data_IF_305884863594
#
_entry.id   IF_305884863594
#
_cell.length_a   1.000
_cell.length_b   1.000
_cell.length_c   1.000
_cell.angle_alpha   90.00
_cell.angle_beta   90.00
_cell.angle_gamma   90.00
#
_symmetry.space_group_name_H-M   'P 1'
#
loop_
_entity.id
_entity.type
_entity.pdbx_description
1 polymer ?
#
# COMPACT_ATOMS: atom_id res chain seq x y z
N UNK A 1 -16.69 -13.59 -3.80
CA UNK A 1 -15.38 -14.23 -3.70
C UNK A 1 -14.49 -13.66 -4.82
N UNK A 2 -14.72 -13.54 -5.96
CA UNK A 2 -13.90 -13.89 -7.17
C UNK A 2 -13.26 -12.16 -7.35
N UNK A 3 -13.90 -11.54 -6.03
CA UNK A 3 -13.48 -9.75 -6.56
C UNK A 3 -12.16 -9.09 -6.66
N UNK A 4 -11.20 -9.72 -5.98
CA UNK A 4 -9.81 -9.11 -5.98
C UNK A 4 -8.58 -9.78 -7.40
N UNK A 5 -9.04 -10.93 -7.56
CA UNK A 5 -9.12 -11.42 -9.20
C UNK A 5 -9.21 -10.46 -10.16
N UNK A 6 -10.86 -10.68 -10.08
CA UNK A 6 -11.28 -9.72 -11.28
C UNK A 6 -10.65 -8.51 -11.44
N UNK A 7 -10.75 -7.46 -10.09
CA UNK A 7 -10.41 -6.05 -10.27
C UNK A 7 -8.83 -5.92 -10.08
N UNK A 8 -8.26 -7.32 -10.20
CA UNK A 8 -6.61 -7.46 -10.68
C UNK A 8 -6.33 -7.05 -11.99
N UNK A 9 -7.22 -7.87 -12.60
CA UNK A 9 -7.02 -8.31 -14.44
C UNK A 9 -7.62 -7.34 -14.92
N UNK A 10 -8.89 -6.64 -14.17
CA UNK A 10 -9.35 -4.93 -14.93
C UNK A 10 -8.46 -4.19 -14.79
N UNK A 11 -7.33 -4.17 -13.62
CA UNK A 11 -6.87 -2.82 -13.21
C UNK A 11 -5.41 -3.00 -13.89
N UNK A 12 -5.08 -4.00 -14.30
CA UNK A 12 -3.96 -4.64 -15.26
C UNK A 12 -4.08 -4.24 -16.77
N UNK A 13 -5.55 -4.55 -17.30
CA UNK A 13 -5.67 -4.22 -18.33
C UNK A 13 -6.11 -2.31 -18.71
N UNK A 14 -6.78 -1.99 -17.50
CA UNK A 14 -6.59 0.07 -17.46
C UNK A 14 -5.57 0.26 -17.37
N UNK A 15 -4.23 -0.40 -16.66
CA UNK A 15 -3.30 0.27 -16.58
C UNK A 15 -2.06 -0.07 -17.69
N UNK A 16 -2.46 -0.78 -18.46
CA UNK A 16 -1.21 -1.21 -19.80
C UNK A 16 -2.36 -0.70 -20.80
N UNK A 17 -3.23 -0.44 -21.10
CA UNK A 17 -4.26 -0.02 -22.06
C UNK A 17 -4.57 1.16 -22.19
N UNK A 18 -5.19 1.67 -23.35
CA UNK A 18 -4.73 3.06 -24.12
C UNK A 18 -5.62 3.80 -22.93
N UNK A 19 -5.99 3.36 -21.48
CA UNK A 19 -6.51 4.32 -20.47
C UNK A 19 -5.15 4.73 -19.58
N UNK A 20 -4.40 4.30 -19.80
CA UNK A 20 -3.00 4.77 -18.90
C UNK A 20 -2.94 5.83 -18.30
N UNK A 21 -3.09 6.76 -19.06
CA UNK A 21 -2.90 7.99 -18.47
C UNK A 21 -4.24 8.41 -16.87
N UNK A 22 -5.46 8.29 -17.58
CA UNK A 22 -6.42 8.04 -16.58
C UNK A 22 -6.28 7.51 -15.03
N UNK A 23 -5.85 6.58 -15.95
CA UNK A 23 -5.29 5.72 -14.54
C UNK A 23 -4.04 6.15 -13.78
N UNK A 24 -2.81 7.28 -14.12
CA UNK A 24 -1.91 7.72 -13.49
C UNK A 24 -2.35 9.10 -12.87
N UNK A 25 -3.89 9.87 -13.75
CA UNK A 25 -4.35 10.55 -12.88
C UNK A 25 -4.94 10.82 -11.74
N UNK A 26 -5.14 9.70 -11.36
CA UNK A 26 -6.00 8.95 -9.95
C UNK A 26 -5.03 8.28 -9.15
N UNK A 27 -3.89 7.42 -9.60
CA UNK A 27 -2.98 6.78 -8.86
C UNK A 27 -1.94 7.63 -8.65
N UNK A 28 -1.73 8.99 -9.37
CA UNK A 28 -0.82 9.81 -8.48
C UNK A 28 -1.59 10.25 -6.95
N UNK A 29 -2.62 10.36 -6.64
CA UNK A 29 -2.77 10.64 -5.48
C UNK A 29 -2.63 9.84 -4.71
N UNK A 30 -1.97 8.61 -4.65
CA UNK A 30 -1.81 7.19 -3.91
C UNK A 30 -0.23 7.10 -3.81
N UNK A 31 0.56 7.57 -4.78
CA UNK A 31 2.02 7.88 -5.29
C UNK A 31 1.98 8.99 -4.29
N UNK A 32 1.61 10.40 -4.34
CA UNK A 32 2.00 11.28 -3.30
C UNK A 32 1.53 10.89 -1.80
N UNK A 33 -0.07 9.96 -1.53
CA UNK A 33 0.10 9.61 0.13
C UNK A 33 1.15 8.54 0.09
N UNK A 34 1.60 7.83 -0.48
CA UNK A 34 3.29 6.93 -0.49
C UNK A 34 4.24 7.77 0.10
N UNK A 35 4.17 8.55 -0.50
CA UNK A 35 5.60 9.88 -0.24
C UNK A 35 5.41 9.78 1.28
N UNK A 36 4.22 10.39 1.65
CA UNK A 36 3.88 10.71 3.10
C UNK A 36 3.77 10.02 3.55
N UNK A 37 3.21 9.13 3.74
CA UNK A 37 3.16 7.93 4.83
C UNK A 37 4.77 7.51 5.04
N UNK A 38 5.44 7.38 4.18
CA UNK A 38 6.87 7.15 4.56
C UNK A 38 7.65 7.69 5.11
N UNK A 39 7.25 9.45 4.69
CA UNK A 39 7.83 10.18 5.45
C UNK A 39 7.48 11.07 7.07
N UNK A 40 5.95 10.44 7.20
CA UNK A 40 5.17 10.40 8.87
C UNK A 40 6.08 9.43 9.45
N UNK A 41 6.16 7.98 8.91
CA UNK A 41 6.63 7.32 9.17
C UNK A 41 8.55 7.33 9.60
N UNK A 42 9.03 7.96 8.94
CA UNK A 42 10.53 8.55 9.51
C UNK A 42 10.53 9.56 10.25
N UNK A 43 9.65 10.44 11.04
CA UNK A 43 9.49 11.18 11.83
C UNK A 43 9.58 12.73 10.70
N UNK A 44 8.93 13.10 9.30
CA UNK A 44 9.74 13.78 8.56
C UNK A 44 7.80 14.57 8.15
N UNK A 45 7.77 15.98 8.54
CA UNK A 45 6.71 16.29 8.28
C UNK A 45 6.08 16.29 6.45
N UNK A 46 5.60 15.86 6.44
CA UNK A 46 4.76 15.35 4.69
C UNK A 46 3.16 16.24 4.53
N UNK A 47 3.14 16.47 3.15
CA UNK A 47 1.60 16.64 3.08
C UNK A 47 1.41 16.67 1.83
N UNK A 48 0.23 15.26 1.45
CA UNK A 48 0.72 14.10 0.52
C UNK A 48 -0.30 15.75 -0.89
N UNK A 49 0.32 15.92 -1.74
CA UNK A 49 -0.33 16.95 -2.51
C UNK A 49 -1.23 16.04 -4.18
N UNK A 50 -1.65 16.39 -4.87
CA UNK A 50 -1.90 16.31 -6.02
C UNK A 50 -0.74 15.07 -6.95
N UNK A 51 -0.10 16.07 -7.02
CA UNK A 51 0.92 15.75 -7.60
C UNK A 51 2.82 15.94 -7.65
N UNK A 52 2.63 16.29 -6.15
CA UNK A 52 3.58 16.48 -6.00
C UNK A 52 3.20 16.57 -4.13
N UNK A 53 4.61 16.00 -2.94
CA UNK A 53 4.48 15.59 -1.82
C UNK A 53 5.58 16.69 -1.13
N UNK A 54 5.20 17.93 -0.98
CA UNK A 54 6.41 19.31 0.11
C UNK A 54 6.22 18.10 1.36
N UNK A 55 7.87 17.48 1.37
CA UNK A 55 8.60 16.96 2.75
C UNK A 55 9.22 17.69 3.12
N UNK A 56 9.62 17.86 4.77
CA UNK A 56 10.35 18.53 5.56
C UNK A 56 11.87 18.36 4.80
N UNK A 57 12.84 18.90 5.53
CA UNK A 57 14.67 18.79 5.26
C UNK A 57 14.44 18.12 6.04
N UNK A 58 13.85 18.20 7.72
CA UNK A 58 14.56 17.45 9.33
C UNK A 58 13.48 16.70 9.78
N UNK A 59 14.02 15.82 10.23
CA UNK A 59 12.77 14.92 11.40
C UNK A 59 11.88 16.29 12.51
N UNK A 60 10.89 16.07 12.61
CA UNK A 60 9.84 16.78 13.88
C UNK A 60 9.66 15.74 14.41
N UNK A 61 10.24 15.68 15.58
CA UNK A 61 10.28 14.05 16.59
C UNK A 61 8.95 14.71 17.54
N UNK A 62 8.09 15.40 17.68
CA UNK A 62 6.66 15.73 18.23
C UNK A 62 6.10 15.34 17.12
N UNK A 63 5.94 14.85 15.65
CA UNK A 63 5.02 14.71 15.18
C UNK A 63 4.86 13.15 14.86
N UNK A 64 6.46 12.34 15.02
CA UNK A 64 6.76 11.45 15.53
C UNK A 64 5.56 10.84 16.83
N UNK A 65 6.16 11.88 17.66
CA UNK A 65 5.59 11.52 19.33
C UNK A 65 3.92 11.51 18.88
N UNK A 66 3.25 12.34 18.01
CA UNK A 66 1.91 12.56 17.78
C UNK A 66 1.24 11.34 17.11
N UNK A 67 1.93 10.72 15.74
CA UNK A 67 1.61 9.35 15.33
C UNK A 67 1.87 8.31 16.32
N UNK A 68 2.51 8.10 16.98
CA UNK A 68 2.81 7.27 17.95
C UNK A 68 2.29 7.07 19.31
N UNK A 69 1.18 8.26 19.84
CA UNK A 69 0.30 8.11 20.30
C UNK A 69 -0.98 7.85 20.00
N UNK A 70 -1.60 8.20 18.25
CA UNK A 70 -2.66 7.71 17.25
C UNK A 70 -2.64 6.64 17.27
N UNK A 71 -1.53 6.07 17.19
CA UNK A 71 -1.31 4.60 17.25
C UNK A 71 -1.50 3.95 17.93
N UNK A 72 -0.86 4.25 19.49
CA UNK A 72 -1.26 3.63 20.65
C UNK A 72 -2.57 3.61 20.95
N UNK A 73 -3.32 4.86 20.89
CA UNK A 73 -4.82 5.00 20.84
C UNK A 73 -5.76 4.08 20.14
N UNK A 74 -5.32 3.65 18.78
CA UNK A 74 -5.61 3.13 17.78
C UNK A 74 -5.53 1.13 18.46
N UNK A 75 -4.21 1.05 19.08
CA UNK A 75 -4.57 -0.30 19.21
C UNK A 75 -4.99 -0.61 20.48
N UNK A 76 -5.00 0.67 21.57
CA UNK A 76 -5.96 0.51 22.84
C UNK A 76 -7.46 0.00 22.57
N UNK A 77 -7.83 1.28 21.77
CA UNK A 77 -9.45 0.72 21.06
C UNK A 77 -9.16 -0.26 20.56
N UNK A 78 -8.72 -1.02 19.95
CA UNK A 78 -8.89 -2.41 19.13
C UNK A 78 -8.99 -3.48 20.17
N UNK A 79 -8.05 -3.18 21.30
CA UNK A 79 -7.77 -4.21 22.36
C UNK A 79 -8.84 -4.25 22.85
N UNK A 80 -9.57 -2.61 23.35
CA UNK A 80 -11.13 -2.66 23.94
C UNK A 80 -12.56 -3.55 23.67
N UNK A 81 -12.49 -3.14 22.03
CA UNK A 81 -13.31 -4.28 21.25
C UNK A 81 -12.90 -5.35 20.82
N UNK A 82 -12.29 -6.15 21.34
CA UNK A 82 -11.32 -7.54 21.16
C UNK A 82 -10.93 -7.45 19.80
N UNK A 83 -10.61 -6.21 19.04
CA UNK A 83 -10.14 -6.37 17.51
C UNK A 83 -8.57 -6.56 17.64
N UNK A 84 -8.06 -8.37 17.10
CA UNK A 84 -6.97 -8.26 17.07
C UNK A 84 -5.96 -7.86 16.06
N UNK A 85 -7.14 -7.76 14.78
CA UNK A 85 -6.90 -7.13 13.42
C UNK A 85 -6.05 -5.27 14.01
N UNK A 86 -6.94 -4.97 14.31
CA UNK A 86 -6.21 -3.54 14.85
C UNK A 86 -5.07 -3.50 15.69
N UNK A 87 -5.31 -4.31 16.68
CA UNK A 87 -3.76 -4.52 17.50
C UNK A 87 -2.78 -4.88 16.48
N UNK A 88 -2.87 -6.05 15.90
CA UNK A 88 -1.79 -6.31 14.96
C UNK A 88 -1.41 -5.55 13.78
N UNK A 89 -2.02 -4.44 13.84
CA UNK A 89 -2.07 -3.23 12.75
C UNK A 89 -1.49 -2.10 13.17
N UNK A 90 -1.92 -2.14 14.12
CA UNK A 90 -1.03 -0.75 14.77
C UNK A 90 0.31 -1.36 15.26
N UNK A 91 0.63 -2.43 16.40
CA UNK A 91 2.07 -2.84 16.51
C UNK A 91 2.92 -2.51 15.11
N UNK A 92 2.00 -3.65 13.95
CA UNK A 92 3.44 -3.34 12.82
C UNK A 92 3.46 -1.80 12.92
N UNK A 93 2.38 -1.13 12.49
CA UNK A 93 3.52 0.34 12.32
C UNK A 93 3.91 1.19 13.58
N UNK A 94 3.57 0.68 14.36
CA UNK A 94 4.34 1.27 15.44
C UNK A 94 5.82 0.80 15.47
N UNK A 95 5.95 -0.37 15.07
CA UNK A 95 7.17 -0.91 14.94
C UNK A 95 8.33 -0.67 13.89
N UNK A 96 7.64 -0.52 12.76
CA UNK A 96 8.27 0.56 11.48
C UNK A 96 8.55 1.72 11.49
N UNK A 97 7.33 2.58 12.82
CA UNK A 97 7.60 3.63 12.54
C UNK A 97 9.20 3.96 13.77
N UNK A 98 9.09 3.22 14.46
CA UNK A 98 10.26 3.17 15.40
C UNK A 98 11.59 2.91 14.59
N UNK A 99 11.82 2.08 13.92
CA UNK A 99 12.76 1.40 12.86
C UNK A 99 12.92 2.72 12.23
N UNK A 100 11.80 3.19 11.23
CA UNK A 100 12.61 4.14 10.25
C UNK A 100 12.81 5.66 10.65
N UNK A 101 12.36 6.05 12.39
CA UNK A 101 12.60 7.29 12.79
C UNK A 101 14.00 7.36 13.55
N UNK A 102 14.29 6.11 13.84
CA UNK A 102 15.46 6.18 14.87
C UNK A 102 16.74 5.21 14.24
N UNK A 103 16.20 4.16 13.40
CA UNK A 103 17.19 3.33 12.87
C UNK A 103 17.91 4.00 11.73
N UNK A 104 17.34 4.68 11.15
CA UNK A 104 17.67 5.04 9.28
C UNK A 104 18.72 6.10 10.05
N UNK A 105 19.48 6.77 9.10
CA UNK A 105 20.32 8.71 8.67
C UNK A 105 19.28 9.10 8.07
N UNK A 106 18.97 10.86 8.39
CA UNK A 106 18.20 11.55 7.58
C UNK A 106 18.50 11.12 5.59
N UNK A 107 19.55 10.94 5.29
CA UNK A 107 19.57 10.40 4.15
C UNK A 107 19.05 9.41 3.65
N UNK A 108 18.95 8.42 4.69
CA UNK A 108 18.20 7.06 4.25
C UNK A 108 16.81 7.14 4.56
N UNK A 109 16.46 7.79 5.47
CA UNK A 109 15.09 8.49 5.22
C UNK A 109 14.30 9.14 4.18
N UNK A 110 15.60 10.24 3.74
CA UNK A 110 15.00 10.62 2.53
C UNK A 110 14.88 10.03 1.20
N UNK A 111 15.86 9.35 1.32
CA UNK A 111 15.84 8.07 0.35
C UNK A 111 14.92 7.21 0.25
N UNK A 112 14.26 6.71 1.26
CA UNK A 112 13.07 6.07 1.41
C UNK A 112 11.62 6.85 1.13
N UNK A 113 11.74 8.12 1.35
CA UNK A 113 10.89 9.01 1.22
C UNK A 113 10.38 8.63 -0.81
N UNK A 114 11.26 8.88 -1.34
CA UNK A 114 11.57 8.95 -3.03
C UNK A 114 11.15 7.34 -3.47
N UNK A 115 11.92 6.76 -2.82
CA UNK A 115 11.07 5.36 -2.98
C UNK A 115 9.75 5.08 -2.69
N UNK A 116 9.31 5.34 -1.46
CA UNK A 116 7.82 5.59 -0.93
C UNK A 116 6.91 5.80 -2.27
N UNK A 117 6.98 6.54 -3.23
CA UNK A 117 5.73 6.63 -4.00
C UNK A 117 5.11 5.83 -4.68
N UNK A 118 6.04 5.37 -5.41
CA UNK A 118 5.63 3.72 -6.38
C UNK A 118 5.69 2.38 -5.29
N UNK A 119 6.56 2.35 -4.40
CA UNK A 119 6.01 1.38 -2.78
C UNK A 119 5.21 1.80 -2.60
N UNK A 120 4.69 2.79 -2.19
CA UNK A 120 3.64 2.96 -1.78
C UNK A 120 1.92 2.65 -2.74
N UNK A 121 2.13 3.17 -3.62
CA UNK A 121 1.40 2.35 -4.51
C UNK A 121 0.98 0.75 -4.23
N UNK A 122 2.52 0.01 -4.03
CA UNK A 122 1.80 -1.47 -4.27
C UNK A 122 1.38 -1.77 -3.09
N UNK A 123 1.81 -1.16 -1.73
CA UNK A 123 1.43 -1.33 -0.29
C UNK A 123 0.19 -0.81 -0.10
N UNK A 124 -0.42 0.59 -0.50
CA UNK A 124 -1.23 1.18 0.19
C UNK A 124 -2.29 0.29 -0.85
N UNK A 125 -1.81 0.44 -2.22
CA UNK A 125 -3.00 -0.42 -3.30
C UNK A 125 -3.45 -2.22 -2.64
N UNK A 126 -2.80 -2.29 -2.29
CA UNK A 126 -2.91 -4.27 -1.56
C UNK A 126 -3.73 -3.61 -0.51
N UNK A 127 -3.47 -3.00 0.49
CA UNK A 127 -4.25 -2.47 1.88
C UNK A 127 -5.70 -1.92 1.32
N UNK A 128 -5.62 -1.10 0.33
CA UNK A 128 -6.97 -0.81 -0.36
C UNK A 128 -8.03 -1.76 -0.48
N UNK A 129 -7.38 -3.08 -1.61
CA UNK A 129 -8.01 -4.20 -2.58
C UNK A 129 -8.13 -5.03 -1.26
N UNK A 130 -7.46 -4.64 0.35
CA UNK A 130 -8.05 -6.17 1.94
C UNK A 130 -9.26 -5.41 2.20
N UNK A 131 -9.14 -4.29 2.22
CA UNK A 131 -10.87 -3.60 2.52
C UNK A 131 -11.72 -4.31 2.30
N UNK A 132 -11.72 -5.10 1.40
CA UNK A 132 -12.82 -5.90 0.45
C UNK A 132 -13.01 -6.66 1.64
N UNK A 133 -11.80 -7.34 2.47
CA UNK A 133 -12.18 -8.65 3.33
C UNK A 133 -12.78 -8.20 4.90
N UNK A 134 -13.08 -6.81 5.05
CA UNK A 134 -13.55 -6.22 6.29
C UNK A 134 -14.51 -6.68 7.06
N UNK A 135 -14.95 -6.75 7.69
CA UNK A 135 -16.54 -7.67 8.93
C UNK A 135 -17.34 -6.81 8.38
N UNK A 136 -18.34 -7.89 7.59
CA UNK A 136 -20.15 -7.16 7.74
C UNK A 136 -20.30 -6.28 9.18
N UNK A 137 -20.63 -5.19 8.74
CA UNK A 137 -21.51 -4.55 9.25
C UNK A 137 -20.44 -2.96 10.33
N UNK A 138 -19.28 -3.51 9.48
CA UNK A 138 -18.48 -1.98 9.41
C UNK A 138 -18.53 -0.91 8.53
N UNK A 139 -18.39 0.00 9.15
CA UNK A 139 -18.45 1.57 7.93
C UNK A 139 -17.97 0.99 6.72
N UNK A 140 -17.14 0.60 6.48
CA UNK A 140 -16.41 0.12 5.38
C UNK A 140 -17.08 -0.82 4.06
N UNK A 141 -18.09 -1.63 4.89
CA UNK A 141 -18.94 -2.76 4.09
C UNK A 141 -20.34 -1.82 4.05
N UNK A 142 -20.31 -1.84 5.42
CA UNK A 142 -22.39 -0.74 4.97
C UNK A 142 -22.35 0.18 4.29
N UNK A 143 -21.47 1.07 4.50
CA UNK A 143 -21.78 2.31 2.99
C UNK A 143 -21.29 2.21 1.58
N UNK A 144 -20.62 0.75 1.57
CA UNK A 144 -20.12 0.49 -0.03
C UNK A 144 -18.61 0.82 -0.04
N UNK A 145 -17.75 1.69 0.72
CA UNK A 145 -16.56 1.88 0.53
C UNK A 145 -15.39 1.16 -0.10
N UNK A 146 -15.29 -0.03 -0.16
CA UNK A 146 -14.74 -1.26 -0.29
C UNK A 146 -14.24 -1.35 -1.54
N UNK A 147 -15.82 -1.24 -2.83
CA UNK A 147 -15.40 -1.42 -3.78
C UNK A 147 -15.13 -0.22 -4.70
N UNK A 148 -15.14 0.80 -4.20
CA UNK A 148 -14.43 2.11 -4.66
C UNK A 148 -13.04 2.14 -4.30
N UNK A 149 -12.47 1.56 -3.08
CA UNK A 149 -11.24 0.83 -2.69
C UNK A 149 -10.18 0.14 -3.54
N UNK A 150 -11.54 -1.25 -3.74
CA UNK A 150 -10.72 -2.19 -4.52
C UNK A 150 -10.42 -2.39 -6.08
N UNK A 151 -11.21 -1.08 -6.46
CA UNK A 151 -10.80 -0.21 -8.19
C UNK A 151 -9.48 0.56 -7.89
N UNK A 152 -9.61 1.72 -6.86
CA UNK A 152 -8.61 2.39 -7.09
C UNK A 152 -7.47 1.18 -6.87
N UNK A 153 -7.54 0.93 -5.83
CA UNK A 153 -6.41 -0.07 -5.56
C UNK A 153 -5.11 -0.95 -5.89
N UNK A 154 -6.52 -1.56 -7.07
CA UNK A 154 -5.83 -2.55 -8.12
C UNK A 154 -5.25 -1.74 -8.85
N UNK A 155 -6.00 -0.56 -9.44
CA UNK A 155 -5.15 0.49 -10.53
C UNK A 155 -3.68 1.29 -10.37
N UNK A 156 -4.05 1.51 -8.66
CA UNK A 156 -2.51 1.89 -8.25
C UNK A 156 -1.29 0.38 -7.87
N UNK A 157 -1.72 -0.48 -7.71
CA UNK A 157 -0.78 -1.61 -7.74
C UNK A 157 -0.25 -1.82 -9.05
N UNK A 158 -1.03 -2.11 -9.99
CA UNK A 158 -0.97 -2.36 -11.92
C UNK A 158 0.09 -0.83 -12.40
N UNK A 159 -0.24 0.23 -11.90
CA UNK A 159 0.30 1.49 -12.43
C UNK A 159 1.68 1.40 -12.24
N UNK A 160 2.09 1.01 -10.69
CA UNK A 160 3.76 0.72 -10.31
C UNK A 160 4.10 -0.48 -10.92
N UNK A 161 3.72 -1.60 -10.62
CA UNK A 161 3.97 -3.05 -10.93
C UNK A 161 4.34 -3.18 -11.52
N UNK A 162 3.25 -2.73 -12.84
CA UNK A 162 3.58 -3.23 -14.49
C UNK A 162 5.12 -2.15 -14.84
N UNK A 163 5.24 -1.16 -14.48
CA UNK A 163 6.17 -0.40 -14.87
C UNK A 163 8.07 -1.00 -14.30
N UNK A 164 7.74 -1.28 -13.37
CA UNK A 164 9.11 -2.00 -12.23
C UNK A 164 8.94 -3.74 -12.92
N UNK A 165 7.79 -3.96 -13.48
CA UNK A 165 8.29 -5.43 -13.95
C UNK A 165 8.58 -5.71 -14.76
N UNK A 166 8.10 -4.34 -15.82
CA UNK A 166 9.23 -4.53 -17.47
C UNK A 166 10.39 -3.80 -17.51
N UNK A 167 10.50 -3.19 -16.33
CA UNK A 167 12.08 -2.49 -15.98
C UNK A 167 13.12 -3.67 -15.82
N UNK A 168 12.97 -5.06 -16.17
CA UNK A 168 13.83 -6.53 -15.36
C UNK A 168 14.35 -6.52 -17.14
N UNK A 169 13.50 -6.41 -18.50
CA UNK A 169 13.88 -6.69 -19.45
C UNK A 169 13.87 -5.72 -20.74
N UNK A 170 13.37 -4.39 -20.07
CA UNK A 170 13.56 -2.89 -20.65
C UNK A 170 13.84 -1.86 -19.54
N UNK A 171 15.27 -1.30 -19.62
CA UNK A 171 15.28 -0.48 -18.75
C UNK A 171 15.06 1.37 -19.27
N UNK A 172 14.59 1.41 -20.00
CA UNK A 172 14.38 2.53 -21.00
C UNK A 172 12.33 2.61 -20.43
N UNK A 173 12.09 1.95 -19.67
CA UNK A 173 10.49 1.98 -18.85
C UNK A 173 10.91 2.80 -18.13
N UNK A 174 11.97 2.71 -17.16
CA UNK A 174 11.72 3.45 -16.24
C UNK A 174 12.35 4.94 -16.04
N UNK A 175 11.12 5.94 -15.76
CA UNK A 175 10.73 7.27 -16.19
C UNK A 175 12.17 8.10 -15.47
N UNK A 176 13.36 8.67 -15.53
CA UNK A 176 14.07 9.01 -15.56
C UNK A 176 14.61 10.14 -16.27
N UNK A 177 14.90 11.25 -15.37
CA UNK A 177 14.94 12.66 -15.50
C UNK A 177 14.40 13.72 -14.84
N UNK A 178 14.25 15.33 -15.52
CA UNK A 178 13.32 15.83 -14.27
C UNK A 178 11.80 16.23 -14.88
N UNK A 179 10.84 16.36 -14.48
CA UNK A 179 9.40 16.59 -14.21
C UNK A 179 9.69 18.21 -13.88
N UNK A 180 9.08 18.90 -15.42
CA UNK A 180 8.82 20.41 -14.97
C UNK A 180 8.06 20.75 -13.85
N UNK A 181 8.89 22.00 -13.00
CA UNK A 181 8.02 22.35 -11.64
C UNK A 181 8.37 21.19 -10.68
N UNK A 182 8.54 19.84 -10.44
CA UNK A 182 9.06 19.16 -9.64
C UNK A 182 10.62 19.35 -9.28
N UNK A 183 11.09 19.09 -10.02
CA UNK A 183 12.59 18.26 -10.15
C UNK A 183 13.37 17.39 -10.64
N UNK A 184 14.08 16.05 -10.28
CA UNK A 184 13.99 14.86 -10.48
C UNK A 184 13.08 14.28 -10.33
N UNK A 185 12.73 13.33 -11.09
CA UNK A 185 11.65 12.27 -10.96
C UNK A 185 12.25 11.26 -10.01
N UNK A 186 11.59 10.33 -8.90
CA UNK A 186 12.06 9.40 -7.90
C UNK A 186 12.80 8.60 -8.25
N UNK A 187 12.77 7.94 -9.58
CA UNK A 187 14.17 6.99 -10.10
C UNK A 187 15.14 7.77 -9.90
N UNK A 188 15.01 8.83 -10.74
CA UNK A 188 16.29 9.48 -11.14
C UNK A 188 17.15 10.15 -9.44
N UNK A 189 16.25 10.25 -8.72
CA UNK A 189 16.88 11.37 -7.28
C UNK A 189 17.73 10.27 -6.66
N UNK A 190 17.12 8.50 -6.57
CA UNK A 190 17.53 7.33 -6.20
C UNK A 190 18.99 7.10 -6.43
N UNK A 191 18.85 7.62 -7.81
CA UNK A 191 20.28 6.79 -8.17
C UNK A 191 21.26 7.94 -8.72
N UNK A 192 20.48 9.28 -8.68
CA UNK A 192 21.68 10.60 -8.88
C UNK A 192 21.92 10.93 -7.84
N UNK A 193 21.11 10.94 -6.68
CA UNK A 193 21.79 11.85 -5.31
C UNK A 193 21.50 10.59 -4.51
N UNK A 194 21.20 9.71 -4.56
CA UNK A 194 21.30 8.14 -3.56
C UNK A 194 22.13 7.47 -3.90
N UNK A 195 22.70 7.32 -5.11
CA UNK A 195 23.70 6.47 -5.77
C UNK A 195 23.30 5.10 -6.03
N UNK A 196 21.72 4.80 -6.06
CA UNK A 196 21.10 3.94 -5.62
C UNK A 196 21.62 3.01 -7.36
N UNK A 197 21.72 1.65 -7.17
CA UNK A 197 22.30 0.55 -8.37
C UNK A 197 20.83 0.94 -8.56
N UNK A 198 20.77 0.90 -10.54
CA UNK A 198 19.24 0.96 -11.51
C UNK A 198 19.02 -0.72 -10.77
N UNK A 199 19.14 -1.76 -10.88
CA UNK A 199 19.19 -3.22 -10.21
C UNK A 199 18.45 -3.33 -8.85
N UNK A 200 18.89 -2.42 -8.35
CA UNK A 200 18.51 -2.51 -6.44
C UNK A 200 16.90 -1.82 -6.55
N UNK A 201 16.55 -0.85 -7.35
CA UNK A 201 15.61 -0.04 -7.86
C UNK A 201 14.59 -1.24 -8.36
N UNK A 202 14.46 -1.75 -9.35
CA UNK A 202 14.01 -3.09 -10.24
C UNK A 202 13.47 -4.12 -8.88
N UNK A 203 14.72 -4.99 -8.52
CA UNK A 203 14.75 -5.26 -7.57
C UNK A 203 13.83 -5.54 -6.50
N UNK A 204 13.76 -4.20 -5.80
CA UNK A 204 13.62 -3.92 -4.78
C UNK A 204 11.65 -3.22 -4.78
N UNK A 205 11.43 -3.07 -5.73
CA UNK A 205 10.02 -2.73 -6.29
C UNK A 205 9.42 -4.57 -6.45
N UNK A 206 9.94 -5.15 -7.38
CA UNK A 206 9.47 -6.44 -7.87
C UNK A 206 9.70 -7.13 -6.76
N UNK A 207 10.17 -7.67 -5.65
CA UNK A 207 10.24 -8.11 -4.50
C UNK A 207 8.73 -8.02 -4.02
N UNK A 208 8.75 -6.41 -3.62
CA UNK A 208 7.42 -5.65 -2.70
C UNK A 208 6.59 -5.78 -3.67
N UNK A 209 6.30 -6.14 -5.01
CA UNK A 209 5.08 -6.14 -5.71
C UNK A 209 4.72 -7.48 -5.32
N UNK A 210 5.86 -8.81 -5.61
CA UNK A 210 5.35 -9.74 -5.31
C UNK A 210 4.93 -10.41 -3.83
N UNK A 211 5.20 -9.73 -2.73
CA UNK A 211 5.42 -9.95 -1.81
C UNK A 211 3.83 -9.56 -1.30
N UNK A 212 3.29 -8.14 -1.98
CA UNK A 212 2.30 -7.63 -1.82
C UNK A 212 0.99 -8.56 -2.72
N UNK A 213 1.13 -9.31 -3.80
CA UNK A 213 0.48 -10.36 -4.75
C UNK A 213 0.42 -11.34 -3.32
N UNK A 214 1.64 -12.08 -2.84
CA UNK A 214 1.37 -13.00 -1.87
C UNK A 214 0.69 -12.99 -0.87
N UNK A 215 0.43 -11.52 -0.10
CA UNK A 215 0.24 -10.93 1.01
C UNK A 215 -2.16 -11.40 0.31
N UNK A 216 -1.80 -10.78 -0.60
CA UNK A 216 -3.65 -10.89 -1.16
C UNK A 216 -4.09 -12.51 -1.34
N UNK A 217 -3.32 -13.49 -2.21
CA UNK A 217 -3.32 -14.50 -2.27
C UNK A 217 -3.60 -15.38 -0.85
N UNK A 218 -3.08 -15.17 -0.16
CA UNK A 218 -3.14 -15.59 1.52
C UNK A 218 -4.36 -15.44 2.40
N UNK A 219 -4.90 -13.36 2.32
CA UNK A 219 -5.89 -13.03 2.36
C UNK A 219 -7.01 -14.15 1.81
N UNK A 220 -7.04 -14.13 0.65
CA UNK A 220 -7.86 -15.01 -0.19
C UNK A 220 -8.22 -16.22 0.08
N UNK A 221 -7.21 -17.24 0.13
CA UNK A 221 -7.21 -18.50 0.47
C UNK A 221 -7.57 -18.43 2.26
N UNK A 222 -7.60 -17.25 3.24
CA UNK A 222 -7.84 -17.34 4.52
C UNK A 222 -9.16 -17.53 4.41
N UNK A 223 -9.88 -16.48 3.52
CA UNK A 223 -11.31 -15.95 4.11
C UNK A 223 -12.40 -17.53 3.12
N UNK A 224 -11.50 -18.29 2.31
CA UNK A 224 -12.08 -19.06 1.56
C UNK A 224 -12.01 -20.37 2.55
N UNK A 225 -11.09 -20.43 2.94
CA UNK A 225 -10.92 -21.66 4.02
C UNK A 225 -11.84 -21.43 5.30
N UNK A 226 -12.17 -20.34 5.67
CA UNK A 226 -13.37 -19.93 6.84
C UNK A 226 -13.97 -19.84 6.58
N UNK A 227 -14.60 -19.82 5.10
CA UNK A 227 -16.14 -19.68 4.40
C UNK A 227 -16.37 -21.13 4.54
N UNK A 228 -15.62 -22.23 3.84
CA UNK A 228 -15.82 -23.50 3.97
C UNK A 228 -16.16 -24.08 4.76
N UNK A 229 -15.07 -23.65 5.84
CA UNK A 229 -15.19 -24.57 7.31
C UNK A 229 -16.68 -23.86 8.04
N UNK A 230 -17.55 -22.45 8.00
CA UNK A 230 -18.36 -22.14 8.17
C UNK A 230 -19.64 -22.61 7.86
N UNK A 231 -19.52 -22.96 6.36
CA UNK A 231 -20.80 -23.59 6.03
C UNK A 231 -20.82 -25.13 5.97
N UNK A 232 -19.71 -25.80 5.56
CA UNK A 232 -19.33 -27.23 6.60
C UNK A 232 -19.95 -27.30 7.94
N UNK A 233 -19.66 -26.74 9.12
CA UNK A 233 -20.46 -26.16 10.14
C UNK A 233 -21.54 -25.68 10.27
N UNK A 234 -22.59 -25.22 9.53
CA UNK A 234 -23.73 -24.59 9.17
C UNK A 234 -24.84 -26.44 8.80
N UNK A 235 -24.11 -26.81 7.44
CA UNK A 235 -24.59 -28.23 6.85
C UNK A 235 -24.67 -29.39 7.70
N UNK A 236 -24.21 -29.65 8.77
CA UNK A 236 -23.82 -30.48 9.98
C UNK A 236 -24.83 -29.80 10.63
N UNK A 237 -25.27 -28.92 11.38
CA UNK A 237 -25.87 -28.22 12.42
C UNK A 237 -27.50 -28.38 11.73
N UNK A 238 -27.41 -28.91 10.37
CA UNK A 238 -29.27 -28.73 10.18
C UNK A 238 -30.11 -29.92 10.78
N UNK A 239 -31.18 -30.52 11.23
CA UNK A 239 -31.43 -31.44 11.67
C UNK A 239 -31.62 -32.32 10.65
N UNK A 240 -31.45 -33.62 10.47
CA UNK A 240 -32.19 -33.89 9.15
C UNK A 240 -33.56 -34.31 9.78
N UNK A 241 -34.41 -33.36 8.52
CA UNK A 241 -35.52 -33.85 8.26
C UNK A 241 -35.56 -34.85 7.51
N UNK A 242 -35.02 -36.22 8.25
CA UNK A 242 -35.63 -37.56 7.50
C UNK A 242 -37.15 -37.84 8.03
N UNK A 243 -38.05 -37.61 6.84
CA UNK A 243 -39.69 -38.11 7.13
C UNK A 243 -39.72 -39.57 7.29
#
# INVERSE_FOLDING_TARGET
>A
MVVIPIALVLGYLAATGSMNFIVRLVTMYVHELGHAVTAWLCGIPAIPGPWVTPTGEKRWYWMALLLTGALALWAWTGRRHHRRDWLAGATVLLALQLVCTFGLSLDRAQALISFGGDAGMLVLGTVLMGTFYVRPGSYLHAKGLRWGFVGIGALAFWDAFHLWWSARTDAEAIPFGRIEGVGLSDASTLVETYGWAESDLIGRHVVLGIACLTALAALYALTLYRGRAHLRAALRALPFQDG
#
